data_IF_128326227782
#
_entry.id   IF_128326227782
#
_cell.length_a   1.000
_cell.length_b   1.000
_cell.length_c   1.000
_cell.angle_alpha   90.00
_cell.angle_beta   90.00
_cell.angle_gamma   90.00
#
_symmetry.space_group_name_H-M   'P 1'
#
loop_
_entity.id
_entity.type
_entity.pdbx_description
1 polymer ?
#
# COMPACT_ATOMS: atom_id res chain seq x y z
N UNK A 1 -8.61 4.35 16.86
CA UNK A 1 -8.26 4.65 16.09
C UNK A 1 -8.86 4.35 14.60
N UNK A 2 -10.07 3.46 14.62
CA UNK A 2 -10.90 2.77 13.44
C UNK A 2 -11.58 3.97 12.63
N UNK A 3 -11.36 5.76 13.25
CA UNK A 3 -11.42 6.90 12.09
C UNK A 3 -10.94 6.75 11.66
N UNK A 4 -9.65 6.32 11.36
CA UNK A 4 -8.35 7.02 10.12
C UNK A 4 -8.69 6.82 8.82
N UNK A 5 -9.47 5.52 8.58
CA UNK A 5 -10.11 4.67 7.40
C UNK A 5 -10.61 6.16 6.62
N UNK A 6 -11.23 6.80 7.04
CA UNK A 6 -12.42 7.41 6.90
C UNK A 6 -11.38 8.85 6.21
N UNK A 7 -10.55 8.94 6.63
CA UNK A 7 -9.25 10.32 6.10
C UNK A 7 -8.93 9.96 4.69
N UNK A 8 -8.62 11.03 4.39
CA UNK A 8 -8.91 12.75 4.42
C UNK A 8 -10.54 12.77 4.09
N UNK A 9 -11.15 12.23 3.32
CA UNK A 9 -12.32 12.71 2.40
C UNK A 9 -13.49 12.90 3.34
N UNK A 10 -13.34 12.40 4.96
CA UNK A 10 -14.66 12.60 5.59
C UNK A 10 -14.31 12.77 6.97
N UNK A 11 -13.26 13.89 7.51
CA UNK A 11 -13.05 14.21 8.74
C UNK A 11 -13.95 13.73 9.47
N UNK A 12 -15.30 14.67 9.51
CA UNK A 12 -16.29 14.81 10.81
C UNK A 12 -16.87 12.88 10.50
N UNK A 13 -17.11 11.93 9.93
CA UNK A 13 -17.47 10.88 9.68
C UNK A 13 -16.00 10.12 10.81
N UNK A 14 -14.61 10.68 10.68
CA UNK A 14 -13.46 10.05 11.04
C UNK A 14 -13.64 10.22 12.88
N UNK A 15 -14.25 11.30 12.96
CA UNK A 15 -14.28 11.84 14.17
C UNK A 15 -15.24 10.56 14.87
N UNK A 16 -16.85 10.96 14.17
CA UNK A 16 -17.83 10.03 14.63
C UNK A 16 -17.42 8.34 14.66
N UNK A 17 -16.78 8.02 13.98
CA UNK A 17 -16.59 6.84 14.34
C UNK A 17 -15.24 6.21 15.49
N UNK A 18 -14.48 7.31 15.65
CA UNK A 18 -13.45 7.10 16.46
C UNK A 18 -14.57 7.67 18.17
N UNK A 19 -15.10 8.03 18.15
CA UNK A 19 -15.61 7.78 19.08
C UNK A 19 -17.20 6.93 19.33
N UNK A 20 -17.97 6.07 18.35
CA UNK A 20 -18.29 5.04 18.41
C UNK A 20 -17.56 3.65 18.65
N UNK A 21 -16.11 3.58 18.49
CA UNK A 21 -14.95 2.47 18.84
C UNK A 21 -14.65 2.86 20.03
N UNK A 22 -14.46 3.96 20.31
CA UNK A 22 -14.29 4.26 22.43
C UNK A 22 -15.38 4.00 22.82
N UNK A 23 -16.27 4.14 22.30
CA UNK A 23 -17.68 3.58 23.51
C UNK A 23 -17.62 1.68 23.60
N UNK A 24 -17.37 1.29 22.05
CA UNK A 24 -17.51 -0.18 22.27
C UNK A 24 -16.13 -0.54 23.04
N UNK A 25 -15.51 0.21 23.09
CA UNK A 25 -13.82 0.03 23.76
C UNK A 25 -14.14 0.14 25.05
N UNK A 26 -15.45 0.58 25.73
CA UNK A 26 -15.90 0.59 27.58
C UNK A 26 -14.88 2.03 27.84
N UNK A 27 -14.75 2.69 26.78
CA UNK A 27 -14.54 4.60 27.25
C UNK A 27 -15.71 5.32 27.19
N UNK A 28 -16.12 5.53 28.36
CA UNK A 28 -17.23 6.60 28.60
C UNK A 28 -16.76 7.44 28.17
N UNK A 29 -17.90 8.62 28.14
CA UNK A 29 -17.88 9.64 27.26
C UNK A 29 -17.33 10.86 27.75
N UNK A 30 -16.88 10.80 29.01
CA UNK A 30 -16.49 11.35 30.29
C UNK A 30 -14.61 11.23 30.40
N UNK A 31 -14.70 10.22 29.91
CA UNK A 31 -13.24 9.72 29.60
C UNK A 31 -12.30 10.31 28.85
N UNK A 32 -13.47 10.13 27.31
CA UNK A 32 -12.73 10.91 26.33
C UNK A 32 -12.64 12.12 26.04
N UNK A 33 -11.12 12.48 26.65
CA UNK A 33 -10.05 13.85 26.57
C UNK A 33 -10.65 14.35 24.94
N UNK A 34 -9.95 13.97 23.76
CA UNK A 34 -10.19 14.84 22.91
C UNK A 34 -9.95 13.69 21.67
N UNK A 35 -10.83 14.30 20.55
CA UNK A 35 -10.27 13.70 19.03
C UNK A 35 -9.90 14.51 18.37
N UNK A 36 -9.09 14.87 17.61
CA UNK A 36 -8.04 16.20 16.91
C UNK A 36 -7.79 14.72 15.91
N UNK A 37 -8.32 15.96 14.76
CA UNK A 37 -7.76 15.58 12.91
C UNK A 37 -6.84 16.62 12.64
N UNK A 38 -5.58 16.28 11.86
CA UNK A 38 -4.08 17.27 12.28
C UNK A 38 -3.78 16.70 10.98
N UNK A 39 -2.88 17.14 10.32
CA UNK A 39 -1.84 16.98 9.14
C UNK A 39 -0.75 16.58 9.35
N UNK A 40 -0.57 15.31 9.01
CA UNK A 40 1.02 14.73 8.73
C UNK A 40 2.11 15.19 7.36
N UNK A 41 1.15 15.27 6.39
CA UNK A 41 2.11 15.14 5.17
C UNK A 41 1.07 15.69 3.98
N UNK A 42 -0.35 15.53 4.42
CA UNK A 42 -1.69 16.17 3.42
C UNK A 42 -2.57 16.70 4.67
N UNK A 43 -3.47 17.53 4.24
CA UNK A 43 -4.38 17.67 5.30
C UNK A 43 -5.29 17.27 5.45
N UNK A 44 -5.53 16.84 6.30
CA UNK A 44 -6.44 15.83 7.43
C UNK A 44 -6.16 14.46 7.45
N UNK A 45 -4.44 14.00 7.11
CA UNK A 45 -4.40 12.76 7.12
C UNK A 45 -4.22 11.79 8.53
N UNK A 46 -4.01 12.67 9.44
CA UNK A 46 -4.43 12.00 11.00
C UNK A 46 -5.06 12.02 11.64
N UNK A 47 -5.44 11.08 12.34
CA UNK A 47 -6.33 11.37 13.67
C UNK A 47 -5.33 10.96 14.95
N UNK A 48 -5.77 11.76 16.25
CA UNK A 48 -5.11 11.58 17.31
C UNK A 48 -6.75 11.53 18.23
N UNK A 49 -6.79 10.24 19.07
CA UNK A 49 -7.27 9.90 20.49
C UNK A 49 -6.43 10.22 21.61
N UNK A 50 -7.23 10.63 22.67
CA UNK A 50 -6.81 11.19 24.08
C UNK A 50 -7.98 10.72 24.95
N UNK A 51 -7.50 10.12 26.15
CA UNK A 51 -8.89 9.34 26.93
C UNK A 51 -8.08 9.45 28.16
N UNK A 52 -8.95 9.69 29.02
CA UNK A 52 -8.35 9.84 30.42
C UNK A 52 -9.67 8.90 31.75
N UNK A 53 -8.65 8.15 32.90
CA UNK A 53 -9.49 8.00 33.80
C UNK A 53 -8.95 7.90 34.97
N UNK A 54 -9.35 8.53 36.07
CA UNK A 54 -9.46 8.51 37.52
C UNK A 54 -9.37 7.34 38.25
N UNK A 55 -8.20 6.84 38.45
CA UNK A 55 -7.53 5.21 39.02
C UNK A 55 -7.14 5.70 40.69
N UNK A 56 -8.16 4.89 41.72
CA UNK A 56 -8.11 4.96 42.69
C UNK A 56 -6.62 4.31 43.05
N UNK A 57 -5.75 5.06 44.48
CA UNK A 57 -4.76 3.91 44.76
C UNK A 57 -5.39 2.67 45.49
N UNK A 58 -4.49 2.28 45.40
CA UNK A 58 -4.60 1.04 46.58
C UNK A 58 -3.61 0.29 47.55
N UNK A 59 -2.55 0.96 46.99
CA UNK A 59 -1.21 0.93 47.96
C UNK A 59 -0.85 2.07 48.56
N UNK A 60 -0.83 3.37 47.87
CA UNK A 60 -0.33 4.48 48.01
C UNK A 60 -1.01 5.43 48.77
N UNK A 61 -2.32 5.18 49.18
CA UNK A 61 -3.18 5.07 50.67
C UNK A 61 -2.63 5.59 51.89
N UNK A 62 -2.26 4.43 51.97
CA UNK A 62 -1.01 4.72 52.97
C UNK A 62 -0.59 5.65 53.57
N UNK A 63 0.14 6.54 52.53
CA UNK A 63 0.88 7.58 52.13
C UNK A 63 -0.01 8.90 51.80
N UNK A 64 -0.94 8.72 52.16
CA UNK A 64 -2.09 10.01 51.98
C UNK A 64 -2.69 10.60 50.33
N UNK A 65 -2.04 9.69 49.95
CA UNK A 65 -2.83 10.03 48.52
C UNK A 65 -3.68 8.83 48.07
N UNK A 66 -5.18 9.58 47.45
CA UNK A 66 -6.66 8.66 47.60
C UNK A 66 -6.64 8.36 45.86
N UNK A 67 -5.82 8.97 44.88
CA UNK A 67 -6.39 9.02 43.34
C UNK A 67 -5.52 9.99 42.08
N UNK A 68 -5.21 9.48 41.47
CA UNK A 68 -4.55 10.14 40.05
C UNK A 68 -5.61 9.93 38.78
N UNK A 69 -4.91 10.68 38.00
CA UNK A 69 -6.10 10.82 36.51
C UNK A 69 -4.96 10.50 35.70
N UNK A 70 -5.28 9.24 35.13
CA UNK A 70 -4.62 8.66 33.94
C UNK A 70 -4.85 9.15 32.93
N UNK A 71 -3.78 9.13 31.74
CA UNK A 71 -3.91 9.85 30.88
C UNK A 71 -3.34 8.89 29.45
N UNK A 72 -4.35 8.56 28.46
CA UNK A 72 -3.39 7.89 27.39
C UNK A 72 -3.81 8.62 26.04
N UNK A 73 -2.96 8.30 24.73
CA UNK A 73 -3.07 8.73 23.67
C UNK A 73 -2.80 7.70 22.45
N UNK A 74 -3.67 7.92 21.67
CA UNK A 74 -2.81 6.86 20.43
C UNK A 74 -3.32 7.57 19.10
N UNK A 75 -2.32 7.69 18.23
CA UNK A 75 -2.16 8.22 17.04
C UNK A 75 -2.34 7.32 15.40
N UNK A 76 -3.25 8.01 14.59
CA UNK A 76 -3.07 6.88 13.15
C UNK A 76 -3.27 7.73 12.33
N UNK A 77 -2.63 7.43 11.30
CA UNK A 77 -2.95 8.16 9.93
C UNK A 77 -3.35 7.36 8.61
N UNK A 78 -3.95 7.63 7.67
CA UNK A 78 -3.80 7.32 6.48
C UNK A 78 -3.40 7.63 5.41
N UNK A 79 -2.41 6.66 4.81
CA UNK A 79 -1.61 7.21 4.02
C UNK A 79 -1.23 6.65 2.09
N UNK A 80 -1.35 6.47 1.25
CA UNK A 80 -0.97 6.37 -0.22
C UNK A 80 0.10 5.93 -0.36
N UNK A 81 0.91 4.82 -0.80
CA UNK A 81 2.28 4.81 -1.27
C UNK A 81 2.61 6.27 -2.33
N UNK A 82 3.89 6.99 -1.48
CA UNK A 82 4.22 7.91 -2.09
C UNK A 82 4.85 7.92 -2.90
N UNK A 83 5.68 6.62 -3.14
CA UNK A 83 6.38 5.85 -4.46
C UNK A 83 7.18 4.57 -3.98
N UNK A 84 7.44 3.66 -4.81
CA UNK A 84 7.75 2.35 -4.77
C UNK A 84 9.17 2.01 -5.93
N UNK A 85 10.01 1.41 -4.91
CA UNK A 85 11.10 0.59 -6.58
C UNK A 85 10.71 -0.78 -6.80
N UNK A 86 11.42 -1.85 -6.92
CA UNK A 86 11.13 -2.92 -7.03
C UNK A 86 9.59 -3.29 -8.73
N UNK A 87 9.57 -2.15 -9.14
CA UNK A 87 7.91 -2.52 -9.91
C UNK A 87 8.32 -3.05 -11.32
N UNK A 88 7.47 -3.62 -11.75
CA UNK A 88 6.92 -4.15 -12.96
C UNK A 88 6.83 -3.35 -14.50
N UNK A 89 7.72 -3.46 -15.26
CA UNK A 89 7.62 -2.30 -16.21
C UNK A 89 5.87 -2.38 -17.24
N UNK A 90 4.82 -2.42 -16.64
CA UNK A 90 4.06 -2.80 -17.07
C UNK A 90 2.69 -2.10 -16.55
N UNK A 91 1.42 -0.98 -17.32
CA UNK A 91 0.24 -0.43 -17.17
C UNK A 91 -0.77 -0.68 -17.71
N UNK A 92 -1.64 -0.53 -17.00
CA UNK A 92 -3.19 -0.89 -17.85
C UNK A 92 -3.39 0.28 -19.18
N UNK A 93 -3.80 0.36 -20.06
CA UNK A 93 -4.64 0.55 -20.97
C UNK A 93 -5.47 2.04 -20.04
N UNK A 94 -5.75 3.10 -20.14
CA UNK A 94 -6.83 3.93 -20.21
C UNK A 94 -7.88 3.31 -20.43
N UNK A 95 -8.09 2.65 -21.79
CA UNK A 95 -9.29 2.36 -22.07
C UNK A 95 -9.83 1.26 -21.07
N UNK A 96 -9.15 0.27 -20.59
CA UNK A 96 -9.19 -0.93 -19.80
C UNK A 96 -9.32 -0.19 -17.95
N UNK A 97 -8.77 0.67 -18.07
CA UNK A 97 -9.09 1.68 -16.61
C UNK A 97 -10.33 2.13 -16.94
N UNK A 98 -11.12 2.89 -17.93
CA UNK A 98 -12.39 3.66 -18.34
C UNK A 98 -13.57 2.28 -18.10
N UNK A 99 -13.53 0.78 -18.38
CA UNK A 99 -13.89 -0.19 -18.32
C UNK A 99 -14.36 -0.55 -16.92
N UNK A 100 -13.29 -0.86 -15.81
CA UNK A 100 -12.81 -0.70 -14.89
C UNK A 100 -13.72 0.08 -13.74
N UNK A 101 -15.15 0.26 -14.01
CA UNK A 101 -15.24 1.82 -13.34
C UNK A 101 -15.68 1.61 -11.79
N UNK A 102 -15.89 0.37 -11.34
CA UNK A 102 -16.44 -0.22 -10.00
C UNK A 102 -14.88 -0.87 -9.62
N UNK A 103 -14.19 -1.05 -8.04
CA UNK A 103 -13.79 -1.65 -7.54
C UNK A 103 -14.05 -3.15 -7.45
N UNK A 104 -13.37 -4.24 -7.81
CA UNK A 104 -13.73 -5.28 -7.98
C UNK A 104 -14.14 -6.05 -9.34
N UNK A 105 -13.94 -4.61 -10.24
CA UNK A 105 -14.58 -5.55 -11.57
C UNK A 105 -12.51 -6.28 -12.10
N UNK A 106 -13.57 -7.05 -13.33
CA UNK A 106 -12.14 -8.04 -13.68
C UNK A 106 -11.31 -7.17 -14.74
N UNK A 107 -10.36 -6.78 -14.79
CA UNK A 107 -9.86 -6.25 -16.24
C UNK A 107 -8.41 -7.89 -16.79
N UNK A 108 -8.94 -8.33 -17.48
CA UNK A 108 -8.01 -9.32 -18.34
C UNK A 108 -6.59 -8.45 -18.98
N UNK A 109 -5.77 -9.02 -18.28
CA UNK A 109 -3.99 -8.69 -18.71
C UNK A 109 -3.67 -10.01 -19.91
N UNK A 110 -4.28 -9.74 -21.07
CA UNK A 110 -3.87 -10.76 -21.86
C UNK A 110 -2.29 -10.57 -22.63
N UNK A 111 -1.31 -11.78 -21.72
CA UNK A 111 -0.23 -11.92 -22.68
C UNK A 111 -0.33 -13.59 -23.45
N UNK A 112 -0.21 -12.94 -24.85
CA UNK A 112 -0.13 -14.57 -25.66
C UNK A 112 -1.46 -14.99 -26.67
N UNK A 113 -2.11 -13.74 -26.71
CA UNK A 113 -3.01 -14.47 -28.11
C UNK A 113 -2.38 -14.37 -29.03
N UNK A 114 -1.64 -15.51 -30.16
CA UNK A 114 -1.75 -15.06 -31.69
C UNK A 114 -3.44 -14.87 -32.14
N UNK A 115 -3.60 -13.33 -32.67
CA UNK A 115 -4.98 -12.81 -33.49
C UNK A 115 -5.86 -12.72 -32.74
N UNK A 116 -5.71 -12.26 -31.36
CA UNK A 116 -7.28 -11.92 -30.62
C UNK A 116 -6.77 -10.28 -29.88
N UNK A 117 -6.94 -9.16 -29.91
CA UNK A 117 -7.25 -8.40 -29.64
C UNK A 117 -5.81 -7.55 -29.23
N UNK A 118 -5.91 -6.24 -29.37
CA UNK A 118 -4.80 -5.71 -28.46
C UNK A 118 -4.84 -5.68 -27.11
N UNK A 119 -4.34 -6.56 -26.08
CA UNK A 119 -4.85 -7.36 -24.76
C UNK A 119 -4.90 -5.74 -23.89
N UNK A 120 -5.23 -5.51 -22.57
CA UNK A 120 -5.57 -4.69 -21.34
C UNK A 120 -4.18 -4.21 -20.94
N UNK A 121 -3.02 -3.79 -21.62
CA UNK A 121 -1.84 -4.06 -20.54
C UNK A 121 -0.94 -3.02 -21.54
N UNK A 122 -0.16 -2.24 -21.38
CA UNK A 122 1.39 -1.99 -22.46
C UNK A 122 2.93 -1.44 -21.36
N UNK A 123 3.81 -1.91 -22.17
CA UNK A 123 5.13 -2.01 -21.34
C UNK A 123 5.42 -0.30 -21.67
N UNK A 124 6.29 0.04 -20.11
CA UNK A 124 6.63 1.53 -19.68
C UNK A 124 7.61 0.99 -19.08
N UNK A 125 8.57 2.28 -19.77
CA UNK A 125 9.61 2.78 -19.49
C UNK A 125 10.10 2.54 -17.91
N UNK A 126 10.70 2.21 -17.08
CA UNK A 126 10.89 2.48 -15.41
C UNK A 126 12.43 3.14 -15.42
N UNK A 127 13.33 2.02 -15.51
CA UNK A 127 14.69 2.36 -15.21
C UNK A 127 15.48 3.45 -16.31
N UNK A 128 15.28 2.24 -17.52
CA UNK A 128 15.65 3.05 -19.30
C UNK A 128 15.20 2.19 -20.06
N UNK A 129 15.01 2.62 -21.36
CA UNK A 129 14.52 2.38 -22.35
C UNK A 129 15.26 1.47 -23.19
N UNK A 130 15.31 -0.01 -23.35
CA UNK A 130 15.40 -1.22 -23.92
C UNK A 130 15.01 -2.34 -23.67
N UNK A 131 15.16 -3.22 -24.92
CA UNK A 131 14.48 -4.64 -24.54
C UNK A 131 15.35 -5.50 -23.59
N UNK A 132 16.37 -5.23 -23.75
CA UNK A 132 17.59 -6.15 -22.20
C UNK A 132 16.76 -5.44 -21.20
N UNK A 133 16.70 -4.21 -20.87
CA UNK A 133 16.45 -3.75 -19.21
C UNK A 133 14.64 -3.98 -19.23
N UNK A 134 13.63 -3.89 -20.40
CA UNK A 134 12.69 -4.21 -19.93
C UNK A 134 12.25 -5.56 -19.61
N UNK A 135 13.34 -6.66 -19.73
CA UNK A 135 13.43 -7.64 -19.80
C UNK A 135 14.14 -8.02 -17.86
N UNK A 136 15.01 -7.29 -17.47
CA UNK A 136 15.52 -7.16 -16.23
C UNK A 136 14.18 -6.40 -15.37
N UNK A 137 14.13 -5.72 -15.87
CA UNK A 137 12.82 -4.78 -14.39
C UNK A 137 12.04 -5.79 -14.61
N UNK A 138 11.39 -6.90 -15.38
CA UNK A 138 10.48 -7.71 -15.57
C UNK A 138 11.16 -9.06 -14.49
N UNK A 139 12.14 -9.24 -14.22
CA UNK A 139 12.91 -10.13 -13.67
C UNK A 139 13.32 -9.67 -12.33
N UNK A 140 13.24 -8.79 -11.91
CA UNK A 140 13.81 -8.32 -10.79
C UNK A 140 13.41 -6.60 -10.25
N UNK A 141 12.34 -6.69 -10.94
CA UNK A 141 12.05 -4.98 -10.65
C UNK A 141 12.55 -3.87 -10.93
N UNK A 142 12.02 -3.33 -11.16
CA UNK A 142 12.81 -1.61 -11.45
C UNK A 142 13.61 -1.12 -10.50
N UNK A 143 14.82 -0.78 -10.50
CA UNK A 143 15.61 0.15 -9.29
C UNK A 143 15.08 1.55 -8.86
N UNK A 144 14.80 2.56 -9.92
CA UNK A 144 14.31 3.56 -10.31
C UNK A 144 12.80 3.78 -9.24
N UNK A 145 12.99 4.80 -8.34
CA UNK A 145 11.69 4.90 -7.46
C UNK A 145 10.32 5.81 -8.28
N UNK A 146 9.37 5.37 -8.43
CA UNK A 146 8.32 5.96 -9.25
C UNK A 146 7.42 6.26 -8.41
N UNK A 147 7.15 7.70 -7.98
CA UNK A 147 6.32 8.39 -7.33
C UNK A 147 4.96 8.53 -7.68
N UNK A 148 3.96 8.54 -6.79
CA UNK A 148 2.34 8.53 -7.27
C UNK A 148 2.87 9.98 -7.44
N UNK A 149 1.50 10.58 -8.10
CA UNK A 149 1.92 12.20 -8.35
C UNK A 149 0.17 12.61 -7.54
N UNK A 150 0.29 13.42 -6.88
CA UNK A 150 -0.66 14.34 -5.77
C UNK A 150 -0.21 14.02 -4.64
N UNK A 151 0.99 13.20 -4.54
CA UNK A 151 1.93 12.87 -2.65
C UNK A 151 2.96 13.86 -2.57
N UNK A 152 3.24 14.69 -1.30
CA UNK A 152 4.10 14.47 -1.20
C UNK A 152 5.70 14.46 -2.00
N UNK A 153 6.20 15.36 -2.70
CA UNK A 153 7.31 15.39 -3.26
C UNK A 153 8.77 14.51 -2.74
N UNK A 154 8.59 13.39 -3.11
CA UNK A 154 9.96 12.72 -3.07
C UNK A 154 10.73 13.31 -3.98
N UNK A 155 12.00 14.08 -3.43
CA UNK A 155 12.96 14.54 -3.81
C UNK A 155 13.83 14.23 -4.56
N UNK A 156 14.03 14.07 -6.07
CA UNK A 156 14.79 13.15 -7.06
C UNK A 156 14.20 11.84 -7.23
N UNK A 157 12.53 12.04 -6.83
CA UNK A 157 11.61 10.65 -7.82
C UNK A 157 11.11 11.37 -8.77
N UNK A 158 10.71 10.25 -9.59
CA UNK A 158 9.97 10.73 -10.72
C UNK A 158 8.23 10.17 -10.54
N UNK A 159 7.80 11.03 -11.38
CA UNK A 159 5.87 11.00 -11.02
C UNK A 159 5.59 10.52 -12.73
N UNK A 160 6.50 10.65 -13.64
CA UNK A 160 6.38 10.72 -15.25
C UNK A 160 7.03 8.97 -15.63
N UNK A 161 6.43 8.05 -16.20
CA UNK A 161 6.79 7.44 -16.82
C UNK A 161 6.31 7.11 -18.28
N UNK A 162 7.42 6.82 -19.52
CA UNK A 162 6.86 6.59 -20.93
C UNK A 162 6.68 5.48 -21.22
N UNK A 163 5.85 5.15 -22.53
CA UNK A 163 5.75 3.95 -23.11
C UNK A 163 6.88 3.16 -23.76
N UNK A 164 7.17 1.82 -23.38
CA UNK A 164 8.21 1.44 -23.42
C UNK A 164 8.26 1.49 -25.37
N UNK A 165 9.42 2.02 -25.94
CA UNK A 165 9.38 1.90 -27.13
C UNK A 165 10.14 0.56 -27.80
N UNK A 166 9.16 0.51 -28.89
CA UNK A 166 9.56 -0.87 -29.73
C UNK A 166 8.88 -1.60 -30.51
N UNK A 167 8.73 -2.55 -31.24
CA UNK A 167 7.77 -3.48 -31.30
C UNK A 167 6.88 -4.18 -30.55
N UNK A 168 5.39 -3.55 -30.47
CA UNK A 168 4.89 -4.12 -29.60
C UNK A 168 4.54 -6.32 -29.52
N UNK A 169 5.10 -6.82 -30.24
CA UNK A 169 4.97 -8.30 -30.42
C UNK A 169 6.64 -8.63 -29.76
N UNK A 170 7.70 -7.97 -29.97
CA UNK A 170 9.04 -8.09 -29.35
C UNK A 170 8.90 -7.53 -27.98
N UNK A 171 8.03 -6.80 -27.32
CA UNK A 171 7.83 -6.35 -26.20
C UNK A 171 6.92 -7.43 -25.04
N UNK A 172 5.81 -7.91 -25.80
CA UNK A 172 5.32 -8.99 -25.72
C UNK A 172 6.34 -10.04 -25.17
N UNK A 173 6.66 -10.80 -26.53
CA UNK A 173 7.54 -11.56 -26.07
C UNK A 173 8.43 -11.96 -25.09
N UNK A 174 9.27 -10.61 -24.74
CA UNK A 174 10.16 -10.55 -23.58
C UNK A 174 9.54 -10.43 -22.50
N UNK A 175 7.83 -10.05 -22.22
CA UNK A 175 7.64 -9.96 -20.73
C UNK A 175 6.90 -11.62 -20.85
N UNK A 176 6.66 -12.76 -21.80
CA UNK A 176 6.74 -13.77 -21.53
C UNK A 176 7.71 -14.57 -21.04
N UNK A 177 8.64 -14.34 -21.51
CA UNK A 177 10.00 -14.84 -21.40
C UNK A 177 10.31 -14.63 -19.84
N UNK A 178 10.47 -13.33 -19.52
CA UNK A 178 10.43 -13.10 -18.00
C UNK A 178 9.69 -13.54 -16.94
N UNK A 179 8.14 -13.33 -17.24
CA UNK A 179 7.21 -14.02 -16.56
C UNK A 179 7.37 -15.61 -16.23
N UNK A 180 7.95 -15.85 -17.49
CA UNK A 180 8.10 -17.61 -17.39
C UNK A 180 9.34 -17.70 -16.22
N UNK A 181 10.29 -16.91 -16.73
CA UNK A 181 11.39 -17.01 -15.59
C UNK A 181 10.73 -16.90 -14.22
N UNK A 182 10.39 -15.47 -14.17
CA UNK A 182 9.86 -15.68 -12.28
C UNK A 182 8.96 -16.59 -11.70
N UNK A 183 8.22 -17.32 -12.89
CA UNK A 183 7.45 -18.40 -12.20
C UNK A 183 8.60 -19.67 -12.02
N UNK A 184 9.17 -19.80 -12.63
CA UNK A 184 10.09 -20.82 -12.56
C UNK A 184 11.47 -20.45 -11.63
N UNK A 185 11.65 -19.53 -10.99
CA UNK A 185 12.50 -19.10 -10.16
C UNK A 185 11.71 -18.75 -8.64
N UNK A 186 10.36 -19.17 -8.91
CA UNK A 186 9.74 -18.87 -7.86
C UNK A 186 9.59 -19.95 -7.40
N UNK A 187 9.76 -20.34 -5.64
CA UNK A 187 9.48 -21.42 -4.77
C UNK A 187 8.05 -22.30 -5.05
N UNK A 188 7.97 -23.32 -5.53
CA UNK A 188 6.59 -23.88 -5.67
C UNK A 188 5.53 -23.96 -4.61
N UNK A 189 6.17 -24.01 -2.91
CA UNK A 189 6.15 -23.45 -1.98
C UNK A 189 4.63 -22.36 -2.10
N UNK A 190 4.99 -21.25 -3.00
CA UNK A 190 4.29 -20.19 -2.92
C UNK A 190 3.35 -20.13 -3.69
N UNK A 191 2.37 -21.31 -4.15
CA UNK A 191 1.32 -21.31 -4.92
C UNK A 191 -0.17 -21.25 -4.31
N UNK A 192 -0.24 -20.87 -2.92
CA UNK A 192 -2.18 -20.76 -2.73
C UNK A 192 -1.11 -19.51 -1.19
N UNK A 193 -2.56 -19.03 -1.31
CA UNK A 193 -2.27 -17.62 -0.52
C UNK A 193 -1.58 -17.43 1.06
N UNK A 194 -2.47 -18.59 1.57
CA UNK A 194 -0.95 -19.16 3.05
C UNK A 194 0.01 -19.15 3.06
N UNK A 195 0.93 -19.77 1.83
CA UNK A 195 2.27 -19.89 1.85
C UNK A 195 2.67 -18.57 1.46
N UNK A 196 1.91 -17.81 0.69
CA UNK A 196 2.79 -16.64 0.16
C UNK A 196 2.42 -15.32 1.32
N UNK A 197 1.52 -15.57 1.78
CA UNK A 197 1.17 -14.19 2.95
C UNK A 197 1.35 -14.82 4.72
N UNK A 198 2.02 -14.11 5.21
CA UNK A 198 1.66 -14.40 6.71
C UNK A 198 0.94 -13.13 7.20
N UNK A 199 -0.04 -13.37 8.13
CA UNK A 199 -0.69 -12.49 8.98
C UNK A 199 0.39 -11.99 9.90
N UNK A 200 0.12 -10.73 9.98
CA UNK A 200 1.27 -9.87 11.41
C UNK A 200 0.41 -9.29 12.33
N UNK A 201 -1.07 -9.36 12.14
CA UNK A 201 -2.28 -9.31 13.29
C UNK A 201 -3.08 -7.94 12.67
N UNK A 202 -4.21 -7.72 13.38
CA UNK A 202 -5.21 -6.68 12.62
C UNK A 202 -5.69 -6.81 11.00
N UNK A 203 -5.37 -8.26 10.77
CA UNK A 203 -6.45 -8.54 9.72
C UNK A 203 -5.22 -8.08 8.06
N UNK A 204 -3.87 -7.67 8.75
CA UNK A 204 -3.08 -7.45 8.14
C UNK A 204 -2.07 -8.35 7.38
N UNK A 205 -1.86 -8.51 6.34
CA UNK A 205 -0.65 -9.86 5.72
C UNK A 205 0.16 -9.55 5.08
N UNK A 206 2.05 -10.00 5.20
CA UNK A 206 2.53 -9.62 4.70
C UNK A 206 3.48 -10.64 4.12
N UNK A 207 3.70 -10.48 2.58
CA UNK A 207 4.71 -11.68 1.81
C UNK A 207 5.68 -12.14 2.61
N UNK A 208 6.06 -13.32 2.51
CA UNK A 208 6.99 -14.28 3.32
C UNK A 208 8.22 -14.12 2.28
N UNK A 209 9.46 -14.11 2.98
CA UNK A 209 10.48 -13.41 2.03
C UNK A 209 10.94 -14.78 1.04
N UNK A 210 10.79 -15.50 1.78
CA UNK A 210 11.08 -16.69 0.01
C UNK A 210 9.66 -16.86 -1.10
N UNK A 211 8.84 -16.31 -1.06
CA UNK A 211 7.78 -15.98 -2.13
C UNK A 211 8.03 -15.31 -2.98
N UNK A 212 8.47 -13.99 -2.82
CA UNK A 212 9.10 -13.26 -3.49
C UNK A 212 10.55 -12.42 -3.30
N UNK A 213 11.61 -13.34 -3.76
CA UNK A 213 12.62 -13.05 -3.61
C UNK A 213 13.09 -11.96 -4.87
N UNK A 214 12.64 -11.26 -5.72
CA UNK A 214 13.10 -10.47 -6.85
C UNK A 214 12.50 -8.83 -6.35
N UNK A 215 13.12 -8.45 -4.76
CA UNK A 215 12.71 -6.49 -4.56
C UNK A 215 13.77 -6.46 -3.90
N UNK A 216 14.46 -5.14 -4.39
CA UNK A 216 15.18 -4.32 -3.88
C UNK A 216 15.32 -4.36 -2.48
N UNK A 217 15.95 -4.65 -1.55
CA UNK A 217 16.30 -4.82 -0.55
C UNK A 217 15.24 -5.59 0.63
N UNK A 218 15.89 -7.15 0.09
CA UNK A 218 15.23 -8.36 0.64
C UNK A 218 16.55 -8.71 2.63
N UNK A 219 16.22 -7.53 3.08
CA UNK A 219 15.98 -7.43 4.35
C UNK A 219 15.60 -6.21 4.99
N UNK A 220 14.56 -6.70 5.78
CA UNK A 220 13.51 -6.28 6.39
C UNK A 220 12.70 -5.62 5.51
N UNK A 221 11.12 -6.01 5.11
CA UNK A 221 9.80 -5.46 5.08
C UNK A 221 9.07 -5.22 6.39
N UNK A 222 10.04 -3.89 6.71
CA UNK A 222 9.85 -3.55 8.35
C UNK A 222 8.53 -2.21 8.44
N UNK A 223 7.88 -2.04 7.12
CA UNK A 223 6.65 -0.85 7.19
C UNK A 223 6.58 -0.61 6.09
N UNK A 224 6.82 -1.47 4.95
CA UNK A 224 6.06 -0.74 3.13
C UNK A 224 5.06 -2.16 3.34
N UNK A 225 3.61 -1.92 3.00
CA UNK A 225 2.28 -3.06 2.29
C UNK A 225 2.80 -2.65 1.18
N UNK A 226 3.39 -3.76 0.61
CA UNK A 226 3.80 -3.99 -0.94
C UNK A 226 2.80 -3.88 -1.63
N UNK A 227 2.42 -2.61 -1.84
CA UNK A 227 0.99 -2.01 -2.95
C UNK A 227 1.18 -2.42 -4.00
N UNK A 228 0.87 -2.96 -4.83
CA UNK A 228 0.85 -3.32 -6.31
C UNK A 228 0.14 -1.85 -7.22
N UNK A 229 1.26 -0.70 -6.93
CA UNK A 229 1.18 0.53 -7.59
C UNK A 229 0.65 -0.08 -9.47
N UNK A 230 -0.09 -0.06 -9.91
CA UNK A 230 -0.02 0.03 -11.42
C UNK A 230 -0.34 1.07 -12.44
N UNK A 231 0.02 1.64 -12.86
CA UNK A 231 0.40 2.82 -13.68
C UNK A 231 -0.30 2.33 -15.15
N UNK A 232 -1.17 3.88 -15.07
CA UNK A 232 -1.91 3.43 -16.62
C UNK A 232 -1.33 4.88 -17.46
N UNK A 233 -1.49 3.99 -18.88
CA UNK A 233 -0.92 4.62 -20.14
C UNK A 233 -2.01 5.12 -20.62
N UNK A 234 -1.34 6.76 -20.90
CA UNK A 234 -2.48 7.72 -21.47
C UNK A 234 -2.07 7.95 -23.07
#
# INVERSE_FOLDING_TARGET
LAGAQELPYSPGDAQQKAADWAEKNGIDVGELEAIEITSTYVADDTITVAVKRDVPFVFARVLGFTSDTMRADATARVGSPAGMSGLVPWAVKEAAREHAVQTGELVTLEFGAPGMGQGNFGGIVLDQPGGSEYDENIKYGAEQMICSVNQIPIAGCDTEVRPQPGNQAQIMAKAEGAVVWRMDNTSGTCSVFDNVFAPTGDGEYQIKSGCNPFGPGVQSCDEVQSCLVVPVVV
#
